data_IF_832401304547
#
_entry.id   IF_832401304547
#
_cell.length_a   1.000
_cell.length_b   1.000
_cell.length_c   1.000
_cell.angle_alpha   90.00
_cell.angle_beta   90.00
_cell.angle_gamma   90.00
#
_symmetry.space_group_name_H-M   'P 1'
#
loop_
_entity.id
_entity.type
_entity.pdbx_description
1 polymer ?
#
# COMPACT_ATOMS: atom_id res chain seq x y z
N UNK A 1 -18.75 2.40 -11.35
CA UNK A 1 -19.85 2.11 -9.92
C UNK A 1 -19.52 1.07 -9.30
N UNK A 2 -18.80 0.19 -9.97
CA UNK A 2 -19.09 -1.31 -9.31
C UNK A 2 -17.90 -1.51 -8.15
N UNK A 3 -17.65 -2.16 -7.13
CA UNK A 3 -17.02 -2.37 -5.87
C UNK A 3 -16.50 -4.01 -6.78
N UNK A 4 -15.72 -4.31 -7.25
CA UNK A 4 -15.57 -6.29 -7.37
C UNK A 4 -14.47 -6.56 -6.34
N UNK A 5 -14.72 -7.42 -5.56
CA UNK A 5 -14.18 -7.85 -4.57
C UNK A 5 -14.36 -9.45 -4.86
N UNK A 6 -13.16 -10.23 -4.86
CA UNK A 6 -12.76 -11.42 -5.26
C UNK A 6 -13.61 -12.52 -4.14
N UNK A 7 -14.67 -13.52 -4.36
CA UNK A 7 -14.83 -14.06 -3.34
C UNK A 7 -13.75 -14.54 -2.28
N UNK A 8 -12.66 -14.79 -2.73
CA UNK A 8 -11.90 -15.17 -1.50
C UNK A 8 -11.22 -14.35 -0.93
N UNK A 9 -11.25 -13.19 -1.33
CA UNK A 9 -10.37 -12.28 -0.38
C UNK A 9 -11.52 -11.88 0.54
N UNK A 10 -10.22 -11.52 1.79
CA UNK A 10 -10.61 -10.96 3.28
C UNK A 10 -10.62 -9.62 3.37
N UNK A 11 -11.54 -8.89 2.96
CA UNK A 11 -11.73 -7.29 3.05
C UNK A 11 -12.75 -7.22 4.20
N UNK A 12 -12.16 -6.31 5.27
CA UNK A 12 -13.15 -5.95 6.56
C UNK A 12 -13.94 -4.93 6.12
N UNK A 13 -14.56 -4.79 6.73
CA UNK A 13 -16.24 -4.11 6.57
C UNK A 13 -15.98 -2.92 6.79
N UNK A 14 -14.81 -2.49 8.08
CA UNK A 14 -14.52 -1.72 8.00
C UNK A 14 -13.56 -0.41 7.11
N UNK A 15 -13.07 -1.17 6.60
CA UNK A 15 -12.04 -0.71 5.09
C UNK A 15 -13.05 0.06 4.40
N UNK A 16 -12.86 1.39 3.49
CA UNK A 16 -13.47 2.42 3.19
C UNK A 16 -12.99 2.23 1.58
N UNK A 17 -13.94 1.30 0.77
CA UNK A 17 -14.08 1.00 -0.42
C UNK A 17 -14.24 1.87 -1.30
N UNK A 18 -13.38 2.80 -2.70
CA UNK A 18 -14.25 3.60 -3.21
C UNK A 18 -14.91 3.02 -4.38
N UNK A 19 -15.50 3.58 -5.82
CA UNK A 19 -16.22 2.96 -6.42
C UNK A 19 -15.02 2.10 -7.61
N UNK A 20 -15.32 1.35 -8.64
CA UNK A 20 -13.97 1.19 -9.33
C UNK A 20 -13.12 0.48 -8.89
N UNK A 21 -13.09 -0.02 -7.60
CA UNK A 21 -12.06 -0.89 -7.06
C UNK A 21 -12.04 -2.34 -7.41
N UNK A 22 -11.32 -3.22 -8.01
CA UNK A 22 -11.08 -4.28 -8.03
C UNK A 22 -9.83 -5.20 -7.02
N UNK A 23 -11.06 -6.02 -6.14
CA UNK A 23 -9.66 -6.52 -5.15
C UNK A 23 -10.01 -7.82 -6.15
N UNK A 24 -8.22 -8.61 -6.03
CA UNK A 24 -8.08 -9.40 -6.93
C UNK A 24 -8.30 -11.24 -5.75
N UNK A 25 -8.17 -12.22 -5.99
CA UNK A 25 -8.20 -13.55 -5.43
C UNK A 25 -7.53 -13.33 -3.65
N UNK A 26 -7.65 -14.11 -2.61
CA UNK A 26 -6.47 -14.34 -1.90
C UNK A 26 -6.02 -13.05 -1.25
N UNK A 27 -6.76 -11.56 -1.70
CA UNK A 27 -5.83 -10.31 -0.80
C UNK A 27 -6.82 -10.13 0.45
N UNK A 28 -5.98 -9.41 0.98
CA UNK A 28 -6.34 -9.37 2.73
C UNK A 28 -6.21 -7.97 2.31
N UNK A 29 -7.53 -7.00 3.45
CA UNK A 29 -7.52 -5.82 3.60
C UNK A 29 -8.19 -5.96 4.58
N UNK A 30 -7.11 -4.79 5.58
CA UNK A 30 -7.50 -4.77 7.60
C UNK A 30 -8.35 -3.51 7.57
N UNK A 31 -8.56 -3.17 8.78
CA UNK A 31 -10.11 -2.18 8.91
C UNK A 31 -9.69 -0.90 8.97
N UNK A 32 -8.30 -0.42 9.23
CA UNK A 32 -8.11 0.81 8.89
C UNK A 32 -7.11 1.16 7.73
N UNK A 33 -8.27 1.01 6.78
CA UNK A 33 -8.05 0.92 5.70
C UNK A 33 -8.64 2.03 4.30
N UNK A 34 -7.95 3.31 4.22
CA UNK A 34 -9.08 3.79 2.75
C UNK A 34 -8.43 3.19 1.54
N UNK A 35 -9.07 2.99 0.12
CA UNK A 35 -8.53 2.74 -0.97
C UNK A 35 -9.38 3.19 -1.90
N UNK A 36 -8.62 4.48 -3.20
CA UNK A 36 -9.51 5.37 -3.79
C UNK A 36 -10.19 4.93 -5.23
N UNK A 37 -11.31 5.35 -5.67
CA UNK A 37 -11.29 4.98 -6.96
C UNK A 37 -10.41 4.73 -8.11
N UNK A 38 -11.11 3.23 -8.53
CA UNK A 38 -10.51 2.87 -9.78
C UNK A 38 -8.73 1.74 -9.26
N UNK A 39 -8.82 2.37 -8.23
CA UNK A 39 -7.99 1.05 -7.90
C UNK A 39 -7.68 -0.19 -8.10
N UNK A 40 -6.89 -0.75 -8.68
CA UNK A 40 -6.77 -2.55 -8.63
C UNK A 40 -5.72 -3.34 -7.76
N UNK A 41 -6.17 -4.13 -6.98
CA UNK A 41 -5.22 -4.93 -6.49
C UNK A 41 -5.16 -6.35 -7.21
N UNK A 42 -4.15 -7.09 -7.73
CA UNK A 42 -4.35 -8.12 -8.00
C UNK A 42 -4.29 -8.83 -7.23
N UNK A 43 -3.58 -10.45 -7.63
CA UNK A 43 -3.79 -11.47 -6.33
C UNK A 43 -3.21 -11.76 -4.90
N UNK A 44 -2.92 -12.00 -3.61
CA UNK A 44 -2.69 -12.34 -2.66
C UNK A 44 -1.85 -10.93 -2.30
N UNK A 45 -2.35 -10.07 -2.38
CA UNK A 45 -1.76 -8.31 -2.21
C UNK A 45 -2.35 -8.40 -0.73
N UNK A 46 -1.63 -7.60 0.16
CA UNK A 46 -2.13 -7.66 1.71
C UNK A 46 -1.56 -6.03 2.10
N UNK A 47 -2.90 -5.29 2.57
CA UNK A 47 -3.24 -4.15 2.92
C UNK A 47 -3.70 -3.96 4.33
N UNK A 48 -2.49 -3.73 4.92
CA UNK A 48 -2.29 -3.50 6.43
C UNK A 48 -2.84 -2.21 7.04
N UNK A 49 -3.62 -2.18 8.55
CA UNK A 49 -3.88 -1.50 9.20
C UNK A 49 -2.95 -0.20 8.96
N UNK A 50 -3.20 1.27 9.01
CA UNK A 50 -3.00 2.42 9.03
C UNK A 50 -2.74 3.01 7.61
N UNK A 51 -3.56 2.34 6.83
CA UNK A 51 -2.80 2.34 4.68
C UNK A 51 -3.72 3.23 4.67
N UNK A 52 -3.40 4.23 3.80
CA UNK A 52 -4.19 5.23 2.61
C UNK A 52 -3.99 5.36 1.03
N UNK A 53 -4.66 4.29 0.06
CA UNK A 53 -4.24 4.46 -1.16
C UNK A 53 -5.18 5.49 -1.92
N UNK A 54 -4.39 6.24 -2.71
CA UNK A 54 -5.36 6.92 -3.58
C UNK A 54 -6.04 5.81 -5.20
N UNK A 55 -6.41 6.93 -6.29
CA UNK A 55 -7.37 6.50 -7.33
C UNK A 55 -6.34 5.97 -8.18
N UNK A 56 -6.85 4.94 -9.25
CA UNK A 56 -6.03 4.48 -10.22
C UNK A 56 -4.45 4.08 -9.78
N UNK A 57 -4.70 3.49 -8.78
CA UNK A 57 -3.20 2.60 -8.27
C UNK A 57 -3.18 1.20 -8.39
N UNK A 58 -2.18 0.58 -8.66
CA UNK A 58 -2.57 -0.84 -9.06
C UNK A 58 -0.99 -1.53 -8.36
N UNK A 59 -1.59 -2.83 -7.30
CA UNK A 59 -0.79 -3.42 -6.70
C UNK A 59 -0.75 -4.41 -7.28
N UNK A 60 0.42 -5.37 -7.45
CA UNK A 60 0.50 -6.89 -8.00
C UNK A 60 0.78 -7.53 -6.84
N UNK A 61 1.07 -9.08 -7.37
CA UNK A 61 0.89 -9.76 -6.76
C UNK A 61 1.79 -10.23 -5.05
N UNK A 62 1.64 -10.49 -3.81
CA UNK A 62 2.20 -10.24 -3.13
C UNK A 62 2.98 -9.30 -2.43
N UNK A 63 2.30 -8.48 -2.79
CA UNK A 63 2.71 -6.74 -2.12
C UNK A 63 2.61 -6.21 -1.23
N UNK A 64 2.80 -5.56 -0.08
CA UNK A 64 2.62 -5.66 0.97
C UNK A 64 2.83 -3.77 1.66
N UNK A 65 1.22 -3.42 1.88
CA UNK A 65 1.45 -2.15 2.12
C UNK A 65 1.57 -1.84 3.70
N UNK A 66 1.66 -1.48 4.74
CA UNK A 66 1.63 -1.07 5.99
C UNK A 66 2.21 -1.82 6.79
N UNK A 67 3.12 -2.28 6.40
CA UNK A 67 3.88 -3.33 7.06
C UNK A 67 4.61 -2.97 8.39
N UNK A 68 4.82 -3.17 10.01
CA UNK A 68 5.25 -3.02 10.69
C UNK A 68 6.54 -2.30 10.74
N UNK A 69 7.17 -0.92 11.13
CA UNK A 69 8.67 -0.04 10.65
C UNK A 69 9.18 -1.58 11.67
N UNK A 70 10.45 -1.47 10.38
CA UNK A 70 11.87 -2.30 11.15
C UNK A 70 12.60 -1.38 11.73
N UNK A 71 12.29 -0.50 12.69
CA UNK A 71 12.70 0.08 13.77
C UNK A 71 12.37 -0.25 15.17
N UNK A 72 13.98 -0.14 16.17
CA UNK A 72 13.52 -0.64 17.39
C UNK A 72 12.95 0.21 18.13
N UNK A 73 12.99 1.66 17.45
CA UNK A 73 12.14 2.75 18.93
C UNK A 73 10.50 2.95 18.29
N UNK A 74 9.80 2.52 17.17
CA UNK A 74 8.43 2.07 16.93
C UNK A 74 7.49 1.25 18.07
N UNK A 75 6.84 1.98 18.79
CA UNK A 75 6.19 1.25 20.08
C UNK A 75 4.95 1.25 19.90
N UNK A 76 4.43 0.82 18.45
CA UNK A 76 2.92 0.83 18.33
C UNK A 76 2.07 2.35 17.89
N UNK A 77 2.55 3.19 18.05
CA UNK A 77 2.31 4.46 17.79
C UNK A 77 1.58 5.05 16.31
N UNK A 78 0.39 5.77 16.30
CA UNK A 78 -0.11 5.99 15.19
C UNK A 78 0.82 6.36 14.42
N UNK A 79 0.42 5.58 13.06
CA UNK A 79 1.59 6.29 11.95
C UNK A 79 0.71 5.62 10.75
N UNK A 80 1.14 6.21 9.35
CA UNK A 80 0.52 5.57 8.61
C UNK A 80 1.60 5.54 7.43
N UNK A 81 0.62 4.66 6.47
CA UNK A 81 1.34 4.86 4.95
C UNK A 81 0.69 5.40 3.70
N UNK A 82 0.95 6.03 2.80
CA UNK A 82 -0.22 6.62 2.00
C UNK A 82 0.87 6.44 0.61
N UNK A 83 -0.10 5.90 -0.09
CA UNK A 83 0.17 5.75 -1.94
C UNK A 83 -0.74 6.81 -2.12
N UNK A 84 -0.26 7.86 -2.92
CA UNK A 84 -0.65 8.59 -4.00
C UNK A 84 -1.62 8.27 -4.85
N UNK A 85 -1.93 9.56 -6.00
CA UNK A 85 -2.94 8.43 -7.18
C UNK A 85 -1.29 7.86 -8.18
N UNK A 86 -2.35 6.99 -8.66
CA UNK A 86 -1.49 6.06 -9.66
C UNK A 86 -0.49 5.98 -10.02
N UNK A 87 0.32 5.02 -8.57
CA UNK A 87 1.68 4.36 -7.89
C UNK A 87 0.80 3.01 -8.56
N UNK A 88 1.88 2.68 -9.06
CA UNK A 88 1.91 0.91 -8.97
C UNK A 88 3.32 0.69 -8.38
N UNK A 89 2.81 -0.35 -7.62
CA UNK A 89 3.58 -1.42 -6.87
C UNK A 89 3.93 -2.54 -8.02
N UNK A 90 5.01 -3.03 -8.28
CA UNK A 90 5.16 -4.42 -9.28
C UNK A 90 5.51 -5.31 -7.77
N UNK A 91 5.17 -6.69 -8.05
CA UNK A 91 5.22 -8.26 -7.13
C UNK A 91 6.47 -7.79 -6.56
N UNK A 92 5.79 -8.53 -5.15
CA UNK A 92 6.78 -7.96 -3.73
C UNK A 92 7.56 -7.14 -3.67
N UNK A 93 6.31 -6.41 -3.55
CA UNK A 93 7.01 -4.69 -3.14
C UNK A 93 6.38 -4.66 -1.34
N UNK A 94 7.17 -3.87 -1.03
CA UNK A 94 6.90 -3.88 0.45
C UNK A 94 7.12 -2.20 0.57
N UNK A 95 6.09 -1.59 1.46
CA UNK A 95 6.02 -0.35 2.25
C UNK A 95 5.37 -0.46 3.61
N UNK A 96 6.85 -0.20 4.11
CA UNK A 96 6.34 0.19 5.73
C UNK A 96 5.58 1.25 6.11
N UNK A 97 4.79 1.15 7.20
CA UNK A 97 4.13 2.72 7.89
C UNK A 97 5.25 3.06 8.75
N UNK A 98 4.93 4.14 8.83
CA UNK A 98 6.11 5.03 9.48
C UNK A 98 6.89 4.86 11.04
N UNK A 99 7.32 5.16 11.59
CA UNK A 99 7.62 5.47 12.85
C UNK A 99 7.57 6.73 13.42
N UNK A 100 6.96 6.91 14.79
CA UNK A 100 6.60 7.86 15.62
C UNK A 100 5.23 8.33 15.30
N UNK A 101 5.11 9.64 16.21
CA UNK A 101 3.30 9.56 16.30
C UNK A 101 2.85 10.21 14.91
N UNK A 102 1.73 10.37 14.47
CA UNK A 102 1.47 11.01 13.18
C UNK A 102 2.28 10.96 12.09
N UNK A 103 3.53 10.23 11.39
CA UNK A 103 4.43 9.82 10.56
C UNK A 103 3.71 9.33 9.72
N UNK A 104 4.82 9.73 8.65
CA UNK A 104 3.78 9.32 7.13
C UNK A 104 5.37 8.83 6.26
N UNK A 105 4.82 7.25 5.71
CA UNK A 105 5.66 6.42 4.75
C UNK A 105 4.83 7.25 3.31
N UNK A 106 5.67 7.83 2.35
CA UNK A 106 4.70 8.65 1.42
C UNK A 106 5.36 8.08 0.63
N UNK A 107 4.72 7.35 -0.76
CA UNK A 107 4.48 7.40 -2.21
C UNK A 107 4.01 8.28 -2.98
N UNK A 108 4.68 9.27 -3.34
CA UNK A 108 4.24 10.54 -4.71
C UNK A 108 3.57 9.58 -5.64
N UNK A 109 2.73 10.57 -6.04
CA UNK A 109 1.65 10.24 -7.50
C UNK A 109 2.60 9.79 -8.93
N UNK A 110 2.32 8.75 -9.31
CA UNK A 110 2.69 8.25 -10.62
C UNK A 110 3.75 7.61 -10.73
N UNK A 111 4.66 7.32 -9.65
CA UNK A 111 5.45 6.47 -9.04
C UNK A 111 5.45 5.56 -9.30
N UNK A 112 5.95 4.46 -10.20
CA UNK A 112 6.26 3.36 -10.31
C UNK A 112 7.55 2.08 -10.04
N UNK A 113 6.80 1.10 -9.13
CA UNK A 113 8.24 0.18 -7.98
C UNK A 113 7.91 -0.80 -8.83
N UNK A 114 9.33 -1.38 -9.30
CA UNK A 114 9.58 -2.47 -10.02
C UNK A 114 9.83 -3.42 -8.70
N UNK A 115 9.83 -4.56 -9.01
CA UNK A 115 9.24 -6.05 -8.40
C UNK A 115 10.83 -5.76 -7.15
N UNK A 116 10.26 -6.40 -6.47
CA UNK A 116 10.98 -6.67 -5.19
C UNK A 116 11.54 -5.25 -4.19
N UNK A 117 11.19 -4.06 -4.50
CA UNK A 117 10.89 -2.52 -4.03
C UNK A 117 10.87 -2.77 -2.26
N UNK A 118 11.69 -1.94 -1.37
CA UNK A 118 10.79 -2.49 -0.32
C UNK A 118 11.24 -0.59 0.31
N UNK A 119 10.48 -0.23 0.83
CA UNK A 119 10.11 1.39 0.94
C UNK A 119 10.13 0.95 2.36
N UNK A 120 11.25 1.49 3.20
CA UNK A 120 11.38 1.60 4.59
C UNK A 120 10.29 2.64 5.45
N UNK A 121 10.18 2.73 6.68
CA UNK A 121 9.40 3.82 7.46
C UNK A 121 9.72 5.09 7.29
N UNK A 122 8.95 6.16 6.99
CA UNK A 122 9.46 7.30 6.95
C UNK A 122 10.00 8.07 5.27
N UNK A 123 10.17 6.88 4.56
CA UNK A 123 10.60 7.45 3.04
C UNK A 123 9.47 8.00 2.60
N UNK A 124 9.96 9.43 1.95
CA UNK A 124 8.92 9.45 0.78
C UNK A 124 9.47 9.95 -0.78
N UNK A 125 8.96 8.61 -1.00
CA UNK A 125 9.12 8.86 -2.43
C UNK A 125 8.80 10.19 -3.28
N UNK A 126 9.29 10.54 -4.03
CA UNK A 126 8.51 11.89 -5.00
C UNK A 126 7.53 11.16 -6.10
N UNK A 127 6.93 12.49 -6.58
CA UNK A 127 5.99 11.62 -8.15
C UNK A 127 6.93 11.45 -9.57
N UNK A 128 6.37 10.39 -10.05
CA UNK A 128 6.78 10.33 -10.94
C UNK A 128 7.93 9.30 -11.12
N UNK A 129 8.63 8.64 -10.19
CA UNK A 129 9.82 8.01 -9.48
C UNK A 129 9.54 6.47 -10.27
N UNK A 130 10.48 6.20 -10.73
CA UNK A 130 10.88 4.79 -11.23
C UNK A 130 11.90 3.75 -10.54
N UNK A 131 11.83 3.33 -9.79
CA UNK A 131 12.36 2.60 -8.86
C UNK A 131 12.88 1.27 -9.52
N UNK A 132 13.88 0.87 -9.79
CA UNK A 132 14.51 -0.40 -10.12
C UNK A 132 14.32 -1.64 -9.44
N UNK A 133 14.32 -3.00 -10.05
CA UNK A 133 14.33 -4.26 -9.54
C UNK A 133 14.77 -4.48 -7.79
N UNK A 134 14.16 -4.86 -6.52
CA UNK A 134 15.14 -4.88 -5.71
C UNK A 134 15.71 -3.59 -5.17
N UNK A 135 15.68 -2.68 -5.07
CA UNK A 135 16.31 -1.32 -4.53
C UNK A 135 15.00 -1.48 -3.01
N UNK A 136 15.97 -1.19 -2.31
CA UNK A 136 16.00 -1.26 -1.21
C UNK A 136 16.14 0.52 -0.17
N UNK A 137 15.10 1.34 0.42
CA UNK A 137 15.22 2.69 0.39
C UNK A 137 14.94 1.94 2.16
N UNK A 138 16.07 2.85 2.77
CA UNK A 138 16.16 2.64 4.34
C UNK A 138 15.49 4.12 4.62
N UNK A 139 15.17 3.60 5.98
CA UNK A 139 13.94 4.69 6.59
C UNK A 139 15.30 5.95 6.95
#
# INVERSE_FOLDING_TARGET
MTVHIHPTALVSKKAQISEDVTIGPYCIVEDDVAIGEGTKLEAFVHVRDCVRIGKNCRLFEHSVVGGLPQDFDFKGENSWAVLEDCVTLRENVTVHRASGEDKKTVIRKGSFLMEGVHVAHNVVVGPNCVIANKVGLAG
#
